data_IF_416155122475
#
_entry.id   IF_416155122475
#
_cell.length_a   1.000
_cell.length_b   1.000
_cell.length_c   1.000
_cell.angle_alpha   90.00
_cell.angle_beta   90.00
_cell.angle_gamma   90.00
#
_symmetry.space_group_name_H-M   'P 1'
#
loop_
_entity.id
_entity.type
_entity.pdbx_description
1 polymer ?
#
# COMPACT_ATOMS: atom_id res chain seq x y z
N UNK A 1 -11.26 -0.90 6.15
CA UNK A 1 -10.28 -0.39 5.39
C UNK A 1 -9.14 0.55 6.34
N UNK A 2 -10.01 1.29 7.55
CA UNK A 2 -8.76 1.70 8.22
C UNK A 2 -7.84 0.95 9.26
N UNK A 3 -8.69 -0.25 9.67
CA UNK A 3 -7.90 -1.44 10.36
C UNK A 3 -6.68 -1.58 9.57
N UNK A 4 -6.91 -2.05 8.29
CA UNK A 4 -5.83 -2.54 7.51
C UNK A 4 -4.46 -1.22 7.12
N UNK A 5 -5.59 -0.21 7.22
CA UNK A 5 -4.03 1.15 7.51
C UNK A 5 -3.60 1.76 8.26
N UNK A 6 -4.49 1.50 9.71
CA UNK A 6 -3.62 1.65 11.08
C UNK A 6 -1.97 1.02 11.38
N UNK A 7 -1.73 -0.12 10.83
CA UNK A 7 -0.81 -0.84 11.57
C UNK A 7 0.29 -0.04 10.02
N UNK A 8 0.17 -0.01 8.96
CA UNK A 8 0.96 0.16 8.36
C UNK A 8 1.62 1.55 8.51
N UNK A 9 0.54 2.60 8.69
CA UNK A 9 0.82 3.94 9.08
C UNK A 9 1.45 4.14 10.83
N UNK A 10 1.36 3.53 11.24
CA UNK A 10 2.03 3.43 12.69
C UNK A 10 3.51 2.67 12.37
N UNK A 11 3.74 1.73 11.50
CA UNK A 11 4.98 0.97 11.09
C UNK A 11 5.64 2.65 10.61
N UNK A 12 4.88 3.37 9.36
CA UNK A 12 5.86 4.14 8.71
C UNK A 12 6.28 5.52 9.70
N UNK A 13 5.45 5.74 10.69
CA UNK A 13 4.99 7.16 11.33
C UNK A 13 6.67 6.51 12.57
N UNK A 14 6.52 4.97 12.84
CA UNK A 14 7.98 4.50 13.90
C UNK A 14 9.07 4.90 13.27
N UNK A 15 9.16 5.10 11.53
CA UNK A 15 10.69 5.53 11.00
C UNK A 15 10.39 7.05 11.12
N UNK A 16 10.18 7.83 11.91
CA UNK A 16 10.14 9.23 12.01
C UNK A 16 9.56 10.01 10.55
N UNK A 17 8.40 9.40 9.59
CA UNK A 17 8.01 9.73 8.36
C UNK A 17 6.68 10.20 8.96
N UNK A 18 5.97 11.38 8.43
CA UNK A 18 4.55 10.87 8.57
C UNK A 18 3.60 10.57 7.42
N UNK A 19 2.60 9.40 7.60
CA UNK A 19 1.70 9.03 7.08
C UNK A 19 0.62 9.32 7.01
N UNK A 20 -0.07 9.12 5.99
CA UNK A 20 -1.39 9.43 6.01
C UNK A 20 -2.38 8.56 5.00
N UNK A 21 -3.78 8.15 5.24
CA UNK A 21 -4.44 6.92 3.69
C UNK A 21 -5.41 8.59 3.04
N UNK A 22 -5.36 7.86 2.04
CA UNK A 22 -6.22 8.67 1.04
C UNK A 22 -6.11 8.15 -0.50
N UNK A 23 -6.40 9.21 -1.19
CA UNK A 23 -6.54 9.20 -2.44
C UNK A 23 -5.36 10.27 -3.23
N UNK A 24 -4.87 9.57 -4.12
CA UNK A 24 -3.42 9.89 -4.50
C UNK A 24 -3.67 10.13 -6.06
N UNK A 25 -3.79 11.06 -6.37
CA UNK A 25 -3.66 11.70 -7.67
C UNK A 25 -2.88 11.05 -8.92
N UNK A 26 -3.34 10.43 -9.77
CA UNK A 26 -2.34 9.98 -10.74
C UNK A 26 -1.42 8.60 -10.20
N UNK A 27 -2.11 7.87 -9.32
CA UNK A 27 -1.17 6.80 -8.50
C UNK A 27 -1.40 5.79 -9.55
N UNK A 28 -0.62 4.52 -9.35
CA UNK A 28 -1.45 3.58 -9.78
C UNK A 28 -2.30 2.92 -8.76
N UNK A 29 -3.85 2.92 -9.85
CA UNK A 29 -5.14 2.53 -9.25
C UNK A 29 -5.52 3.27 -7.80
N UNK A 30 -5.41 4.32 -7.89
CA UNK A 30 -5.97 5.52 -7.15
C UNK A 30 -7.11 4.91 -6.31
N UNK A 31 -7.17 4.95 -5.09
CA UNK A 31 -8.20 4.91 -4.23
C UNK A 31 -7.79 5.88 -3.03
N UNK A 32 -8.95 5.54 -2.03
CA UNK A 32 -9.59 6.07 -1.17
C UNK A 32 -8.81 6.10 0.28
N UNK A 33 -8.02 4.38 0.13
CA UNK A 33 -7.26 4.27 1.05
C UNK A 33 -5.76 3.25 0.53
N UNK A 34 -4.91 4.48 -0.01
CA UNK A 34 -4.06 4.06 -0.02
C UNK A 34 -2.95 4.87 0.99
N UNK A 35 -1.86 4.13 1.31
CA UNK A 35 -0.98 5.01 2.34
C UNK A 35 -0.04 5.81 1.60
N UNK A 36 0.27 6.77 2.39
CA UNK A 36 1.01 7.76 1.62
C UNK A 36 1.63 8.35 2.65
N UNK A 37 3.16 8.75 1.68
CA UNK A 37 3.99 10.13 2.85
C UNK A 37 4.23 10.32 1.76
N UNK A 38 4.37 11.81 2.66
CA UNK A 38 4.82 13.36 1.85
C UNK A 38 3.79 13.07 0.64
N UNK A 39 2.58 12.85 0.64
CA UNK A 39 1.58 13.57 -0.84
C UNK A 39 1.94 11.66 -1.40
N UNK A 40 2.74 11.37 -1.70
CA UNK A 40 3.57 9.83 -2.32
C UNK A 40 2.89 9.00 -2.28
N UNK A 41 2.51 7.88 -2.98
CA UNK A 41 1.67 6.52 -2.82
C UNK A 41 3.22 5.99 -2.30
N UNK A 42 2.62 5.14 -0.93
CA UNK A 42 3.78 3.95 -0.36
C UNK A 42 2.93 2.77 -0.63
N UNK A 43 1.93 2.49 -0.31
CA UNK A 43 1.28 0.94 -0.04
C UNK A 43 -0.03 1.47 -1.12
N UNK A 44 -0.76 0.94 -1.86
CA UNK A 44 -1.83 0.15 -2.18
C UNK A 44 -2.94 -0.79 -1.26
N UNK A 45 -4.32 -0.78 -1.00
CA UNK A 45 -5.08 -1.37 0.01
C UNK A 45 -6.51 -1.73 -0.91
N UNK A 46 -6.35 -3.24 -1.16
CA UNK A 46 -7.61 -4.01 -1.41
C UNK A 46 -8.51 -4.35 -0.49
N UNK A 47 -9.93 -4.43 -0.41
CA UNK A 47 -10.72 -5.33 0.45
C UNK A 47 -11.35 -6.03 -0.67
N UNK A 48 -11.92 -7.63 -0.30
CA UNK A 48 -13.45 -8.01 -1.19
C UNK A 48 -13.73 -8.91 -0.39
N UNK A 49 -15.10 -8.83 0.18
CA UNK A 49 -16.67 -9.46 0.99
C UNK A 49 -17.11 -10.42 0.24
N UNK A 50 -17.17 -11.20 0.79
CA UNK A 50 -18.06 -12.31 0.53
C UNK A 50 -19.06 -13.24 1.45
N UNK A 51 -20.38 -13.26 0.86
CA UNK A 51 -21.29 -14.08 1.82
C UNK A 51 -20.72 -15.64 2.03
N UNK A 52 -20.83 -16.27 3.62
CA UNK A 52 -20.31 -17.14 3.23
C UNK A 52 -21.69 -18.18 3.08
N UNK A 53 -21.51 -19.42 2.46
CA UNK A 53 -22.15 -20.22 2.05
C UNK A 53 -22.66 -21.09 3.08
N UNK A 54 -21.78 -21.32 4.07
CA UNK A 54 -21.99 -22.25 5.41
C UNK A 54 -22.85 -22.12 6.58
N UNK A 55 -22.81 -20.62 6.90
CA UNK A 55 -23.89 -19.74 7.72
C UNK A 55 -24.40 -18.56 7.40
N UNK A 56 -25.61 -18.53 7.57
CA UNK A 56 -26.18 -17.46 7.17
C UNK A 56 -26.16 -16.36 7.91
N UNK A 57 -25.72 -15.40 7.10
CA UNK A 57 -25.22 -13.90 8.26
C UNK A 57 -24.04 -13.71 7.97
N UNK A 58 -23.23 -14.87 7.75
CA UNK A 58 -21.60 -14.43 8.33
C UNK A 58 -20.85 -14.24 6.85
N UNK A 59 -20.11 -13.64 7.30
CA UNK A 59 -19.62 -12.64 5.74
C UNK A 59 -17.88 -13.30 6.10
N UNK A 60 -17.28 -13.24 4.75
CA UNK A 60 -15.87 -13.75 4.62
C UNK A 60 -15.13 -12.34 4.06
N UNK A 61 -14.39 -11.85 4.74
CA UNK A 61 -13.29 -10.66 4.19
C UNK A 61 -12.02 -10.96 3.67
N UNK A 62 -11.69 -10.92 2.85
CA UNK A 62 -9.96 -11.04 2.08
C UNK A 62 -9.66 -9.41 2.26
N UNK A 63 -8.45 -8.89 2.63
CA UNK A 63 -8.37 -7.48 3.04
C UNK A 63 -6.53 -7.85 2.85
N UNK A 64 -5.81 -6.84 2.15
CA UNK A 64 -4.37 -7.14 1.49
C UNK A 64 -4.20 -5.63 1.28
N UNK A 65 -2.76 -5.76 1.51
CA UNK A 65 -1.73 -4.00 1.34
C UNK A 65 -0.47 -4.55 0.08
N UNK A 66 -0.46 -3.89 -0.45
CA UNK A 66 0.90 -4.10 -1.35
C UNK A 66 1.85 -2.70 -0.88
N UNK A 67 3.07 -2.85 -0.48
CA UNK A 67 4.09 -1.72 0.12
C UNK A 67 4.96 -1.49 -1.38
N UNK A 68 5.12 -0.48 -1.60
CA UNK A 68 6.44 -0.51 -2.85
C UNK A 68 7.65 -0.73 -1.71
N UNK A 69 8.55 -1.38 -2.13
CA UNK A 69 9.72 -1.65 -1.54
C UNK A 69 11.09 -1.00 -2.14
N UNK A 70 11.06 -1.65 -3.06
CA UNK A 70 11.94 -0.93 -4.16
C UNK A 70 11.84 -1.57 -5.69
N UNK A 71 10.07 -0.82 -6.15
CA UNK A 71 9.63 -1.03 -7.07
C UNK A 71 10.22 0.23 -8.07
N UNK A 72 10.22 -1.04 -9.48
CA UNK A 72 10.59 0.25 -10.63
C UNK A 72 9.63 1.01 -11.51
N UNK A 73 9.65 1.98 -10.41
CA UNK A 73 8.21 2.86 -10.54
C UNK A 73 7.76 3.28 -11.86
N UNK A 74 9.10 3.88 -12.36
CA UNK A 74 9.22 4.25 -13.80
C UNK A 74 8.68 3.26 -15.31
N UNK A 75 9.31 2.14 -14.75
CA UNK A 75 9.25 1.35 -15.60
C UNK A 75 7.62 0.72 -15.47
N UNK A 76 6.81 0.78 -14.62
CA UNK A 76 5.42 0.64 -14.13
C UNK A 76 4.73 1.13 -14.64
N UNK A 77 4.89 2.89 -14.46
CA UNK A 77 4.30 3.80 -15.07
C UNK A 77 3.81 3.68 -16.79
N UNK A 78 5.54 3.28 -17.32
CA UNK A 78 5.22 3.44 -18.94
C UNK A 78 4.44 2.00 -19.06
N UNK A 79 4.45 0.94 -18.23
CA UNK A 79 3.54 -0.29 -18.75
C UNK A 79 2.13 0.22 -18.51
N UNK A 80 1.97 0.69 -17.61
CA UNK A 80 0.18 0.95 -17.22
C UNK A 80 0.20 2.42 -18.15
N UNK A 81 0.52 3.27 -18.77
CA UNK A 81 0.46 4.27 -19.31
C UNK A 81 0.13 3.29 -20.88
N UNK A 82 1.11 3.00 -21.14
CA UNK A 82 1.03 2.05 -22.45
C UNK A 82 -0.67 1.08 -22.68
N UNK A 83 -0.65 0.77 -21.47
CA UNK A 83 -2.09 -0.29 -21.24
C UNK A 83 -2.76 0.49 -21.36
N UNK A 84 -2.97 1.70 -20.90
CA UNK A 84 -4.03 2.73 -20.80
C UNK A 84 -4.70 3.52 -22.21
N UNK A 85 -3.18 3.66 -22.93
CA UNK A 85 -3.72 3.88 -24.94
C UNK A 85 -4.28 2.69 -25.41
N UNK A 86 -3.67 1.64 -24.85
CA UNK A 86 -4.34 0.48 -25.56
C UNK A 86 -5.75 0.50 -25.38
N UNK A 87 -6.65 0.71 -24.47
CA UNK A 87 -7.74 0.59 -24.00
C UNK A 87 -8.36 2.01 -24.25
N UNK A 88 -7.97 2.92 -24.68
CA UNK A 88 -8.30 4.09 -25.02
C UNK A 88 -8.87 5.01 -23.94
N UNK A 89 -7.95 4.89 -22.52
CA UNK A 89 -8.08 5.55 -21.24
C UNK A 89 -7.36 6.64 -20.88
N UNK A 90 -8.06 7.98 -21.01
CA UNK A 90 -7.22 9.38 -21.15
C UNK A 90 -6.55 9.74 -19.52
N UNK A 91 -7.07 8.38 -18.58
CA UNK A 91 -5.76 9.13 -17.16
C UNK A 91 -4.36 8.73 -17.67
N UNK A 92 -4.32 8.94 -16.66
CA UNK A 92 -2.31 8.95 -16.49
C UNK A 92 -1.81 8.63 -15.57
N UNK A 93 -0.52 7.99 -15.40
CA UNK A 93 -0.30 7.84 -13.84
C UNK A 93 1.28 8.28 -14.43
N UNK A 94 1.91 8.75 -12.84
CA UNK A 94 3.28 9.75 -12.94
C UNK A 94 3.97 8.50 -12.03
N UNK A 95 5.00 8.99 -12.26
CA UNK A 95 5.99 8.37 -11.22
C UNK A 95 6.18 9.23 -9.77
N UNK A 96 6.17 10.66 -9.84
CA UNK A 96 5.84 11.42 -8.96
C UNK A 96 4.98 11.10 -7.96
N UNK A 97 3.69 10.75 -8.13
CA UNK A 97 2.71 10.23 -7.12
C UNK A 97 3.27 9.28 -6.36
N UNK A 98 4.70 8.43 -6.39
CA UNK A 98 4.39 7.34 -5.58
C UNK A 98 6.26 7.13 -5.14
N UNK A 99 6.32 6.43 -3.96
CA UNK A 99 7.27 6.08 -3.22
C UNK A 99 7.73 5.42 -2.82
N UNK A 100 9.25 4.50 -2.94
CA UNK A 100 9.67 3.39 -2.84
C UNK A 100 10.15 3.34 -1.02
N UNK A 101 10.31 2.34 -0.62
CA UNK A 101 10.59 2.43 1.13
C UNK A 101 12.18 2.18 1.33
N UNK A 102 12.66 1.86 0.51
CA UNK A 102 14.16 2.47 0.55
C UNK A 102 14.63 3.49 0.43
N UNK A 103 13.72 4.11 -0.69
CA UNK A 103 14.36 5.84 -1.04
C UNK A 103 13.55 6.48 0.73
N UNK A 104 12.62 6.07 1.08
CA UNK A 104 12.17 6.95 2.08
C UNK A 104 13.35 6.71 3.41
N UNK A 105 13.81 5.31 3.67
CA UNK A 105 14.68 4.94 4.40
C UNK A 105 16.31 5.24 4.03
N UNK A 106 16.62 6.11 2.82
CA UNK A 106 18.23 6.24 2.79
C UNK A 106 19.12 5.37 2.34
N UNK A 107 18.65 4.82 1.56
CA UNK A 107 18.77 3.77 0.40
C UNK A 107 19.92 2.79 0.30
N UNK A 108 21.00 2.98 1.45
CA UNK A 108 22.31 2.08 1.80
C UNK A 108 22.24 0.63 2.99
N UNK A 109 21.42 0.48 2.98
CA UNK A 109 21.01 -1.04 3.92
C UNK A 109 20.24 -2.24 3.66
N UNK A 110 20.03 -2.81 3.21
CA UNK A 110 18.62 -3.15 1.74
C UNK A 110 18.56 -4.51 2.68
N UNK A 111 19.33 -5.52 2.69
CA UNK A 111 19.00 -7.03 2.93
C UNK A 111 18.65 -7.49 4.65
N UNK A 112 19.39 -7.23 5.74
CA UNK A 112 19.11 -7.49 7.20
C UNK A 112 18.10 -6.10 7.86
N UNK A 113 17.87 -5.08 7.41
CA UNK A 113 16.97 -4.16 7.99
C UNK A 113 15.60 -4.35 7.32
N UNK A 114 15.30 -5.19 5.60
CA UNK A 114 14.11 -5.43 5.43
C UNK A 114 13.33 -6.90 6.20
N UNK A 115 14.11 -7.73 6.67
CA UNK A 115 13.69 -8.89 7.26
C UNK A 115 13.21 -8.26 8.75
N UNK A 116 14.06 -7.15 9.23
CA UNK A 116 13.58 -6.92 10.92
C UNK A 116 11.99 -5.93 10.52
N UNK A 117 12.08 -5.03 9.32
CA UNK A 117 11.01 -4.00 8.95
C UNK A 117 9.56 -5.19 8.52
N UNK A 118 9.92 -6.39 8.03
CA UNK A 118 8.98 -7.02 7.62
C UNK A 118 8.30 -7.68 8.96
N UNK A 119 9.61 -8.17 9.67
CA UNK A 119 8.61 -8.91 11.22
C UNK A 119 8.05 -7.85 12.58
N UNK A 120 8.35 -6.37 12.14
CA UNK A 120 7.80 -5.50 12.81
C UNK A 120 6.29 -4.89 12.35
N UNK A 121 6.37 -5.22 11.04
CA UNK A 121 5.06 -4.82 10.57
C UNK A 121 3.51 -5.53 10.69
N UNK A 122 4.37 -6.96 10.55
CA UNK A 122 3.73 -8.61 11.09
C UNK A 122 3.03 -8.46 12.41
N UNK A 123 4.30 -7.88 13.28
CA UNK A 123 3.89 -8.00 14.73
C UNK A 123 2.44 -6.78 14.58
N UNK A 124 2.45 -5.38 14.25
CA UNK A 124 1.81 -4.76 14.50
C UNK A 124 -0.18 -4.95 13.92
N UNK A 125 0.18 -5.91 12.52
CA UNK A 125 -0.68 -6.69 12.22
C UNK A 125 -1.51 -7.57 13.08
N UNK A 126 -0.86 -7.82 14.31
CA UNK A 126 -0.92 -9.39 14.57
C UNK A 126 -2.03 -8.56 16.03
N UNK A 127 -1.23 -7.14 16.86
CA UNK A 127 -2.06 -6.72 17.64
C UNK A 127 -2.89 -6.11 17.18
N UNK A 128 -3.17 -5.59 15.80
CA UNK A 128 -4.56 -4.89 15.72
C UNK A 128 -5.67 -6.16 15.37
N UNK A 129 -5.12 -7.40 15.03
CA UNK A 129 -6.37 -8.39 14.81
C UNK A 129 -6.81 -9.01 16.73
N UNK A 130 -5.59 -8.54 17.32
CA UNK A 130 -6.11 -9.66 18.93
C UNK A 130 -6.97 -8.35 19.56
N UNK A 131 -7.37 -7.07 19.12
CA UNK A 131 -8.03 -6.26 19.98
C UNK A 131 -8.81 -5.90 19.47
N UNK A 132 -10.01 -7.05 18.86
CA UNK A 132 -11.38 -7.22 18.22
C UNK A 132 -12.60 -7.76 19.31
#
# INVERSE_FOLDING_TARGET
YRWLCNPLISWVESLWKQASYGSINQSFRDGRFNVAVDGRKLAGTAQRWRACSSRDGDWAGLAHAIVLVDAAIEEGVAAVNRFYDHCGVEDRVIPESHVNFLELWGGEKGGLVLDEQAEDLCERFEAALDRR
#
